data_IF_775234490014
#
_entry.id   IF_775234490014
#
_cell.length_a   1.000
_cell.length_b   1.000
_cell.length_c   1.000
_cell.angle_alpha   90.00
_cell.angle_beta   90.00
_cell.angle_gamma   90.00
#
_symmetry.space_group_name_H-M   'P 1'
#
loop_
_entity.id
_entity.type
_entity.pdbx_description
1 polymer ?
#
# COMPACT_ATOMS: atom_id res chain seq x y z
N UNK A 1 66.89 23.99 11.89
CA UNK A 1 66.09 25.77 11.49
C UNK A 1 66.52 25.85 9.57
N UNK A 2 65.68 26.45 9.40
CA UNK A 2 65.86 26.98 8.33
C UNK A 2 65.89 28.19 7.80
N UNK A 3 67.53 28.68 8.02
CA UNK A 3 68.11 30.34 7.32
C UNK A 3 67.27 31.11 6.37
N UNK A 4 67.26 32.01 6.50
CA UNK A 4 66.37 33.17 5.14
C UNK A 4 64.73 32.81 4.75
N UNK A 5 64.49 33.39 4.25
CA UNK A 5 63.35 33.08 2.82
C UNK A 5 63.73 32.13 2.24
N UNK A 6 62.73 30.91 2.73
CA UNK A 6 62.60 29.70 1.84
C UNK A 6 62.55 29.71 0.50
N UNK A 7 62.63 28.88 -0.31
CA UNK A 7 62.03 28.64 -1.64
C UNK A 7 60.56 28.28 -1.11
N UNK A 8 59.52 28.74 -2.15
CA UNK A 8 57.93 28.64 -2.13
C UNK A 8 57.91 26.54 -1.79
N UNK A 9 58.22 26.37 -2.73
CA UNK A 9 57.80 24.62 -2.54
C UNK A 9 58.83 23.62 -1.43
N UNK A 10 59.80 24.54 -0.91
CA UNK A 10 60.17 23.81 0.30
C UNK A 10 59.97 24.53 1.62
N UNK A 11 59.16 25.97 1.44
CA UNK A 11 58.50 26.28 2.68
C UNK A 11 57.21 25.70 2.59
N UNK A 12 56.49 25.10 1.73
CA UNK A 12 55.27 24.82 1.56
C UNK A 12 55.32 23.28 2.32
N UNK A 13 56.43 22.74 1.83
CA UNK A 13 56.33 21.34 2.41
C UNK A 13 57.13 21.25 3.61
N UNK A 14 57.57 22.33 4.51
CA UNK A 14 58.25 22.14 5.68
C UNK A 14 56.65 22.73 6.45
N UNK A 15 56.10 23.43 5.95
CA UNK A 15 54.45 23.90 6.36
C UNK A 15 53.60 22.60 6.77
N UNK A 16 53.41 21.46 5.94
CA UNK A 16 52.98 20.36 6.18
C UNK A 16 53.68 19.60 7.17
N UNK A 17 55.21 19.13 7.17
CA UNK A 17 56.29 18.30 7.49
C UNK A 17 56.12 18.67 9.13
N UNK A 18 56.21 19.45 9.58
CA UNK A 18 56.80 20.65 10.43
C UNK A 18 55.87 21.70 11.34
N UNK A 19 56.18 22.02 12.43
CA UNK A 19 55.17 22.75 13.46
C UNK A 19 56.56 24.21 13.57
N UNK A 20 56.01 25.72 13.16
CA UNK A 20 56.91 26.48 13.16
C UNK A 20 56.58 26.98 14.93
N UNK A 21 57.90 26.84 15.42
CA UNK A 21 58.06 27.26 16.44
C UNK A 21 58.55 28.93 17.04
N UNK A 22 59.19 29.32 15.88
CA UNK A 22 59.30 30.66 15.92
C UNK A 22 59.77 30.77 14.52
N UNK A 23 59.92 32.40 14.02
CA UNK A 23 59.89 32.93 12.84
C UNK A 23 60.88 33.64 13.00
N UNK A 24 61.82 34.25 13.50
CA UNK A 24 63.01 34.73 14.18
C UNK A 24 63.93 34.86 12.71
N UNK A 25 65.39 35.71 12.95
CA UNK A 25 66.02 35.71 11.80
C UNK A 25 66.13 34.21 10.91
N UNK A 26 66.04 33.27 11.65
CA UNK A 26 65.64 31.66 11.30
C UNK A 26 64.44 31.22 11.21
N UNK A 27 63.54 30.71 11.03
CA UNK A 27 62.64 30.00 11.16
C UNK A 27 62.76 28.54 11.36
N UNK A 28 62.11 28.46 13.08
CA UNK A 28 62.50 26.78 13.99
C UNK A 28 61.53 26.12 13.34
N UNK A 29 61.41 25.03 12.79
CA UNK A 29 60.36 24.15 12.38
C UNK A 29 60.96 22.77 13.73
N UNK A 30 59.73 22.41 14.16
CA UNK A 30 59.57 21.29 14.87
C UNK A 30 58.78 20.26 14.39
N UNK A 31 59.69 19.18 14.69
CA UNK A 31 59.01 18.02 14.09
C UNK A 31 58.21 17.13 15.39
N UNK A 32 56.87 17.29 15.38
CA UNK A 32 56.18 15.92 16.03
C UNK A 32 55.70 15.06 15.59
N UNK A 33 55.02 14.04 16.46
CA UNK A 33 54.28 13.10 15.50
C UNK A 33 53.10 13.32 15.17
N UNK A 34 52.12 14.31 15.60
CA UNK A 34 51.32 15.09 14.48
C UNK A 34 51.70 15.42 13.47
N UNK A 35 52.43 16.13 13.12
CA UNK A 35 53.27 16.76 11.94
C UNK A 35 53.49 15.93 11.07
N UNK A 36 54.43 14.38 11.11
CA UNK A 36 54.81 13.74 10.46
C UNK A 36 53.63 12.71 10.32
N UNK A 37 52.85 12.76 11.06
CA UNK A 37 51.35 11.76 10.79
C UNK A 37 50.24 12.53 9.59
N UNK A 38 50.78 14.28 10.07
CA UNK A 38 49.97 15.18 9.11
C UNK A 38 50.15 14.91 7.41
N UNK A 39 51.98 15.06 7.21
CA UNK A 39 52.37 14.73 6.07
C UNK A 39 52.30 13.28 5.38
N UNK A 40 51.69 12.05 6.23
CA UNK A 40 51.73 10.85 5.72
C UNK A 40 50.43 10.69 5.35
N UNK A 41 49.31 11.36 6.22
CA UNK A 41 48.05 11.81 5.91
C UNK A 41 47.79 12.44 4.37
N UNK A 42 48.45 13.35 4.03
CA UNK A 42 48.42 14.15 2.89
C UNK A 42 49.38 13.20 1.63
N UNK A 43 49.52 11.91 1.75
CA UNK A 43 49.68 10.72 0.63
C UNK A 43 51.59 10.59 0.77
N UNK A 44 52.54 11.43 1.31
CA UNK A 44 53.29 11.30 1.63
C UNK A 44 54.20 9.65 2.11
N UNK A 45 54.85 9.14 1.50
CA UNK A 45 55.71 8.13 2.30
C UNK A 45 56.76 8.32 2.92
N UNK A 46 57.00 7.10 4.21
CA UNK A 46 58.18 7.64 5.05
C UNK A 46 59.19 8.06 4.12
N UNK A 47 59.65 7.05 3.05
CA UNK A 47 60.98 7.51 2.02
C UNK A 47 60.88 8.68 1.23
N UNK A 48 60.12 9.41 1.22
CA UNK A 48 60.00 10.64 0.65
C UNK A 48 60.66 11.58 1.74
N UNK A 49 59.56 11.17 3.00
CA UNK A 49 60.22 12.52 4.03
C UNK A 49 61.84 12.46 4.35
N UNK A 50 62.18 11.12 4.45
CA UNK A 50 63.92 10.98 4.47
C UNK A 50 64.68 11.25 3.24
N UNK A 51 64.22 11.29 1.86
CA UNK A 51 64.79 11.81 1.05
C UNK A 51 64.73 13.25 0.58
N UNK A 52 63.61 13.64 1.59
CA UNK A 52 63.32 15.52 1.37
C UNK A 52 64.43 16.08 2.45
N UNK A 53 64.27 15.46 3.69
CA UNK A 53 65.11 16.29 4.35
C UNK A 53 66.57 15.39 4.13
N UNK A 54 67.39 15.12 3.81
CA UNK A 54 68.56 14.29 2.76
C UNK A 54 68.77 15.10 2.22
N UNK A 55 68.19 15.45 1.25
CA UNK A 55 68.26 16.69 0.44
C UNK A 55 68.77 18.00 0.84
N UNK A 56 67.90 18.67 1.74
CA UNK A 56 67.54 19.88 2.10
C UNK A 56 68.32 20.07 3.67
N UNK A 57 68.70 19.28 4.31
CA UNK A 57 69.72 19.27 5.10
C UNK A 57 71.06 19.67 5.21
N UNK A 58 72.15 20.84 5.34
CA UNK A 58 73.44 20.55 5.41
C UNK A 58 74.35 19.66 6.42
N UNK A 59 73.23 19.39 7.36
CA UNK A 59 74.23 18.27 8.45
C UNK A 59 73.21 16.67 7.95
N UNK A 60 73.76 15.88 8.38
CA UNK A 60 73.03 14.38 8.48
C UNK A 60 71.89 14.39 9.22
N UNK A 61 70.91 13.61 8.92
CA UNK A 61 69.61 13.31 9.61
C UNK A 61 69.42 13.03 10.74
N UNK A 62 69.37 13.72 12.29
CA UNK A 62 69.34 13.19 13.89
C UNK A 62 68.71 11.59 13.62
N UNK A 63 69.22 10.93 14.47
CA UNK A 63 68.55 9.26 14.62
C UNK A 63 67.30 10.02 14.95
N UNK A 64 67.22 10.64 16.19
CA UNK A 64 65.78 10.67 16.83
C UNK A 64 64.57 10.69 15.82
N UNK A 65 64.86 11.84 14.78
CA UNK A 65 64.00 12.44 13.81
C UNK A 65 63.55 11.33 12.98
N UNK A 66 64.72 10.44 12.49
CA UNK A 66 64.65 9.37 11.66
C UNK A 66 63.64 8.39 12.34
N UNK A 67 64.03 8.01 13.42
CA UNK A 67 63.25 7.13 14.37
C UNK A 67 61.58 7.58 14.79
N UNK A 68 61.58 8.85 14.63
CA UNK A 68 60.37 9.58 14.86
C UNK A 68 59.58 9.20 13.42
N UNK A 69 59.83 9.45 12.44
CA UNK A 69 59.10 8.97 11.04
C UNK A 69 58.75 7.89 11.02
N UNK A 70 60.03 6.90 11.01
CA UNK A 70 59.43 5.56 11.42
C UNK A 70 58.46 4.98 12.04
N UNK A 71 58.40 5.15 13.18
CA UNK A 71 57.80 4.85 14.08
C UNK A 71 56.24 5.23 13.71
N UNK A 72 56.22 6.58 13.33
CA UNK A 72 55.20 7.12 12.77
C UNK A 72 53.90 6.25 11.95
N UNK A 73 55.03 6.13 10.37
CA UNK A 73 55.15 5.20 9.17
C UNK A 73 54.48 4.10 9.89
N UNK A 74 55.62 3.32 10.46
CA UNK A 74 54.82 2.14 11.08
C UNK A 74 53.57 1.83 11.73
N UNK A 75 53.00 2.79 12.27
CA UNK A 75 51.47 2.83 13.14
C UNK A 75 50.66 3.76 12.19
N UNK A 76 51.21 3.93 11.11
CA UNK A 76 50.02 4.86 10.34
C UNK A 76 49.30 3.78 9.34
N UNK A 77 47.88 4.17 9.01
CA UNK A 77 47.44 3.16 7.72
C UNK A 77 47.13 1.82 8.63
N UNK A 78 47.45 1.05 10.12
CA UNK A 78 47.07 -0.07 10.19
C UNK A 78 45.40 -0.67 10.58
N UNK A 79 44.81 0.75 10.80
CA UNK A 79 43.44 0.81 11.28
C UNK A 79 42.86 1.25 9.47
N UNK A 80 41.96 0.47 8.86
CA UNK A 80 41.36 1.26 7.69
C UNK A 80 40.41 0.96 7.85
N UNK A 81 39.08 2.10 7.44
CA UNK A 81 38.11 2.47 7.49
C UNK A 81 37.59 2.58 6.15
N UNK A 82 36.20 1.80 6.11
CA UNK A 82 35.56 1.71 5.01
C UNK A 82 33.77 2.09 5.09
N UNK A 83 33.72 2.71 4.12
CA UNK A 83 31.79 2.82 3.91
C UNK A 83 31.68 1.22 3.88
N UNK A 84 30.64 0.64 4.79
CA UNK A 84 29.94 -0.64 4.52
C UNK A 84 28.17 -0.62 4.87
N UNK A 85 27.14 -0.72 3.70
CA UNK A 85 25.83 -0.17 3.69
C UNK A 85 24.93 -1.08 4.81
N UNK A 86 25.76 -2.22 4.82
CA UNK A 86 25.23 -3.46 4.73
C UNK A 86 25.99 -4.85 4.92
N UNK A 87 25.84 -6.05 5.69
CA UNK A 87 26.79 -7.12 5.69
C UNK A 87 26.00 -8.36 5.94
N UNK A 88 27.31 -9.63 4.93
CA UNK A 88 26.45 -10.83 5.04
C UNK A 88 27.11 -11.54 5.94
N UNK A 89 26.40 -12.69 7.07
CA UNK A 89 27.09 -13.39 7.69
C UNK A 89 26.74 -14.83 7.71
N UNK A 90 27.87 -15.61 7.28
CA UNK A 90 27.18 -17.31 6.79
C UNK A 90 28.52 -17.67 7.77
N UNK A 91 27.99 -19.08 8.17
CA UNK A 91 29.03 -20.01 9.03
C UNK A 91 29.55 -20.83 8.04
N UNK A 92 29.08 -21.04 6.28
CA UNK A 92 30.04 -21.70 5.42
C UNK A 92 30.57 -20.51 4.23
N UNK A 93 31.85 -20.79 4.40
CA UNK A 93 32.61 -19.86 3.59
C UNK A 93 32.52 -20.12 2.00
N UNK A 94 32.66 -21.48 2.24
CA UNK A 94 32.04 -21.78 0.52
C UNK A 94 30.88 -21.37 -0.30
N UNK A 95 30.13 -20.94 0.49
CA UNK A 95 28.85 -20.43 -0.17
C UNK A 95 29.11 -18.87 -0.35
N UNK A 96 29.90 -18.51 0.75
CA UNK A 96 29.76 -16.83 0.34
C UNK A 96 31.22 -16.22 -0.83
N UNK A 97 31.99 -17.91 -1.35
CA UNK A 97 32.44 -17.48 -2.00
C UNK A 97 32.22 -17.77 -3.59
N UNK A 98 30.82 -18.46 -3.67
CA UNK A 98 29.83 -18.65 -4.74
C UNK A 98 28.89 -17.71 -4.78
N UNK A 99 28.61 -17.09 -4.28
CA UNK A 99 28.10 -15.34 -4.49
C UNK A 99 28.90 -14.73 -4.52
N UNK A 100 30.02 -14.52 -4.41
CA UNK A 100 31.41 -13.32 -4.96
C UNK A 100 31.93 -13.89 -6.54
N UNK A 101 31.36 -15.26 -6.67
CA UNK A 101 31.63 -15.52 -8.07
C UNK A 101 31.07 -15.63 -8.95
N UNK A 102 29.69 -15.47 -8.59
CA UNK A 102 28.56 -15.08 -9.11
C UNK A 102 28.46 -13.63 -10.00
N UNK A 103 28.19 -13.63 -11.17
CA UNK A 103 28.15 -12.58 -11.82
C UNK A 103 27.24 -11.20 -11.58
N UNK A 104 25.61 -12.04 -10.95
CA UNK A 104 24.56 -11.23 -10.63
C UNK A 104 24.87 -10.76 -9.71
N UNK A 105 25.92 -10.70 -8.87
CA UNK A 105 26.31 -10.14 -7.33
C UNK A 105 27.12 -8.54 -8.11
N UNK A 106 27.42 -8.68 -9.00
CA UNK A 106 28.03 -7.16 -9.24
C UNK A 106 27.39 -6.47 -8.71
N UNK A 107 26.24 -5.72 -8.77
CA UNK A 107 25.41 -5.00 -8.77
C UNK A 107 25.27 -4.68 -7.05
N UNK A 108 25.52 -5.74 -6.44
CA UNK A 108 24.97 -5.53 -4.76
C UNK A 108 27.32 -5.23 -4.42
N UNK A 109 28.14 -4.94 -4.98
CA UNK A 109 29.18 -4.75 -4.35
C UNK A 109 30.08 -5.32 -3.87
N UNK A 110 29.55 -6.50 -3.62
CA UNK A 110 30.51 -7.70 -2.72
C UNK A 110 31.88 -7.09 -2.36
N UNK A 111 32.37 -7.58 -0.65
CA UNK A 111 33.49 -6.88 -0.69
C UNK A 111 33.56 -8.55 0.61
N UNK A 112 34.89 -8.96 0.57
CA UNK A 112 34.98 -10.08 1.62
C UNK A 112 35.88 -9.05 3.16
N UNK A 113 35.27 -9.33 3.94
CA UNK A 113 35.74 -8.72 5.38
C UNK A 113 36.51 -9.76 6.07
N UNK A 114 36.12 -10.99 6.08
CA UNK A 114 36.56 -12.21 6.93
C UNK A 114 36.11 -13.26 6.32
N UNK A 115 36.17 -14.59 6.50
CA UNK A 115 36.08 -15.87 5.97
C UNK A 115 34.60 -16.01 6.00
N UNK A 116 33.69 -15.65 6.64
CA UNK A 116 32.30 -16.14 7.63
C UNK A 116 31.76 -14.23 6.84
N UNK A 117 32.41 -13.69 6.83
CA UNK A 117 31.40 -12.09 6.52
C UNK A 117 32.45 -11.05 5.12
N UNK A 118 31.29 -10.93 5.08
CA UNK A 118 31.10 -9.95 3.18
C UNK A 118 30.44 -8.76 3.43
N UNK A 119 30.43 -7.98 3.37
CA UNK A 119 29.98 -6.06 3.65
C UNK A 119 29.49 -5.33 1.87
N UNK A 120 28.87 -5.10 1.61
CA UNK A 120 27.81 -4.77 0.37
C UNK A 120 27.82 -3.09 0.83
N UNK A 121 28.36 -2.57 -0.73
CA UNK A 121 27.61 -0.88 -0.87
C UNK A 121 26.02 -0.80 -0.54
N UNK A 122 25.26 -1.88 -1.06
CA UNK A 122 24.07 -1.71 -1.60
C UNK A 122 23.35 -1.67 0.34
N UNK A 123 22.37 -1.26 0.42
CA UNK A 123 21.44 -0.94 1.68
C UNK A 123 21.09 -2.41 2.21
N UNK A 124 20.31 -2.81 3.30
CA UNK A 124 20.00 -3.69 3.63
C UNK A 124 18.92 -5.10 2.74
N UNK A 125 18.18 -4.15 2.57
CA UNK A 125 16.89 -4.18 1.66
C UNK A 125 17.20 -4.77 0.48
N UNK A 126 17.49 -3.77 -0.41
CA UNK A 126 18.76 -4.28 -2.05
C UNK A 126 19.38 -5.38 -2.19
N UNK A 127 20.11 -5.58 -0.78
CA UNK A 127 21.27 -7.04 -0.28
C UNK A 127 20.43 -8.21 -0.29
N UNK A 128 19.41 -7.86 0.71
CA UNK A 128 18.44 -9.23 0.79
C UNK A 128 17.71 -9.93 -0.12
N UNK A 129 17.00 -8.41 -1.46
CA UNK A 129 16.53 -8.76 -2.23
C UNK A 129 16.88 -9.29 -3.70
N UNK A 130 18.54 -9.04 -3.86
CA UNK A 130 19.29 -9.19 -4.85
C UNK A 130 19.87 -10.59 -4.67
N UNK A 131 20.44 -10.85 -3.51
CA UNK A 131 20.55 -12.71 -3.06
C UNK A 131 19.30 -13.44 -3.02
N UNK A 132 18.00 -13.26 -2.97
CA UNK A 132 16.46 -14.04 -2.92
C UNK A 132 16.69 -14.64 -4.46
N UNK A 133 17.13 -12.67 -5.53
CA UNK A 133 16.96 -13.17 -7.00
C UNK A 133 17.87 -14.40 -7.44
N UNK A 134 19.17 -14.24 -6.85
CA UNK A 134 19.91 -15.41 -6.93
C UNK A 134 19.62 -16.72 -6.86
N UNK A 135 18.89 -16.79 -5.59
CA UNK A 135 18.52 -18.15 -5.69
C UNK A 135 19.03 -18.67 -3.79
N UNK A 136 19.84 -17.44 -3.14
CA UNK A 136 19.73 -17.70 -1.70
C UNK A 136 18.48 -17.32 -0.97
N UNK A 137 19.14 -18.15 0.20
CA UNK A 137 17.47 -17.64 1.38
C UNK A 137 18.24 -17.11 2.39
N UNK A 138 18.67 -15.65 2.15
CA UNK A 138 19.24 -14.80 3.63
C UNK A 138 18.00 -14.77 4.37
N UNK A 139 18.68 -14.66 5.74
CA UNK A 139 17.71 -13.88 6.65
C UNK A 139 18.08 -12.51 7.31
N UNK A 140 17.10 -11.59 7.66
CA UNK A 140 17.38 -10.16 8.34
C UNK A 140 17.79 -10.34 9.27
N UNK A 141 18.94 -9.26 9.27
CA UNK A 141 19.43 -9.41 10.87
C UNK A 141 19.08 -8.00 11.92
N UNK A 142 18.91 -8.18 12.86
CA UNK A 142 18.71 -6.77 13.57
C UNK A 142 19.71 -5.87 14.12
N UNK A 143 20.09 -4.48 14.41
CA UNK A 143 20.97 -3.83 14.86
C UNK A 143 21.43 -4.46 15.83
N UNK A 144 21.18 -5.45 16.65
CA UNK A 144 21.63 -6.31 17.58
C UNK A 144 22.58 -7.21 17.31
N UNK A 145 22.06 -8.06 16.04
CA UNK A 145 22.43 -9.21 15.22
C UNK A 145 21.35 -10.10 15.49
N UNK A 146 20.29 -10.47 15.91
CA UNK A 146 19.29 -11.28 15.94
C UNK A 146 18.92 -11.39 14.82
N UNK A 147 18.52 -12.81 14.57
CA UNK A 147 17.50 -12.98 12.95
C UNK A 147 16.11 -12.09 13.16
N UNK A 148 15.96 -11.35 12.16
CA UNK A 148 14.81 -11.05 11.82
C UNK A 148 14.17 -12.03 11.22
N UNK A 149 13.41 -12.82 11.66
CA UNK A 149 12.06 -13.58 10.80
C UNK A 149 10.91 -12.32 10.35
N UNK A 150 11.71 -11.72 9.77
CA UNK A 150 10.48 -11.42 8.86
C UNK A 150 9.20 -12.02 7.96
N UNK A 151 8.47 -12.86 8.35
CA UNK A 151 7.29 -13.71 8.03
C UNK A 151 6.69 -12.66 6.99
N UNK A 152 6.85 -12.88 5.71
CA UNK A 152 6.41 -11.95 4.81
C UNK A 152 5.15 -11.81 5.28
N UNK A 153 4.73 -10.18 4.99
CA UNK A 153 3.88 -9.79 5.49
C UNK A 153 2.62 -10.33 4.14
N UNK A 154 2.18 -11.45 4.61
CA UNK A 154 1.30 -11.87 3.03
C UNK A 154 0.26 -10.74 3.49
N UNK A 155 0.02 -9.63 2.72
CA UNK A 155 -0.75 -8.81 2.01
C UNK A 155 -1.92 -9.56 2.35
N UNK A 156 -2.06 -9.25 3.87
CA UNK A 156 -3.28 -9.13 4.80
C UNK A 156 -4.27 -8.20 4.01
N UNK A 157 -5.45 -8.31 3.66
CA UNK A 157 -6.49 -7.25 3.28
C UNK A 157 -6.51 -6.83 4.75
N UNK A 158 -6.59 -5.75 5.01
CA UNK A 158 -6.68 -5.01 6.03
C UNK A 158 -8.33 -5.72 6.60
N UNK A 159 -8.52 -5.63 8.35
CA UNK A 159 -9.82 -6.28 8.82
C UNK A 159 -10.91 -5.80 7.97
N UNK A 160 -11.28 -6.43 7.30
CA UNK A 160 -12.82 -5.89 6.88
C UNK A 160 -14.06 -5.84 8.05
N UNK A 161 -13.57 -4.27 8.15
CA UNK A 161 -15.16 -3.19 8.22
C UNK A 161 -15.99 -4.24 8.26
N UNK A 162 -17.07 -4.66 9.13
CA UNK A 162 -18.24 -4.81 8.89
C UNK A 162 -19.02 -3.51 8.18
N UNK A 163 -19.63 -3.87 7.01
CA UNK A 163 -19.92 -2.87 6.20
C UNK A 163 -21.05 -2.16 7.59
N UNK A 164 -21.16 -0.38 7.33
CA UNK A 164 -22.29 0.04 8.40
C UNK A 164 -23.39 -0.37 7.86
N UNK A 165 -24.34 -0.61 8.91
CA UNK A 165 -25.56 -0.63 8.84
C UNK A 165 -26.46 0.21 7.51
N UNK A 166 -27.23 0.02 6.68
CA UNK A 166 -27.34 0.68 5.59
C UNK A 166 -29.04 0.76 6.62
N UNK A 167 -29.57 2.19 7.27
CA UNK A 167 -30.65 1.63 7.62
C UNK A 167 -31.44 1.01 6.64
N UNK A 168 -32.04 0.47 6.90
CA UNK A 168 -33.33 0.14 6.91
C UNK A 168 -34.78 0.43 6.85
N UNK A 169 -35.07 1.36 5.53
CA UNK A 169 -35.80 2.55 5.47
C UNK A 169 -35.84 3.08 4.21
N UNK A 170 -36.95 3.57 3.56
CA UNK A 170 -37.03 4.16 2.27
C UNK A 170 -36.47 5.43 2.41
N UNK A 171 -35.89 6.22 2.13
CA UNK A 171 -35.02 7.54 2.03
C UNK A 171 -36.13 8.31 2.87
N UNK A 172 -35.69 9.51 3.80
CA UNK A 172 -36.75 10.52 4.02
C UNK A 172 -37.35 10.83 2.94
N UNK A 173 -38.75 11.03 2.96
CA UNK A 173 -39.17 11.15 1.04
C UNK A 173 -39.29 13.66 1.46
N UNK A 174 -38.73 13.63 0.16
CA UNK A 174 -38.22 14.95 -0.15
C UNK A 174 -39.86 16.02 -0.13
N UNK A 175 -39.16 16.90 0.07
CA UNK A 175 -40.24 18.21 0.12
C UNK A 175 -41.58 17.98 -1.13
N UNK A 176 -41.14 17.71 -2.31
CA UNK A 176 -42.16 17.69 -2.94
C UNK A 176 -43.40 16.09 -3.09
N UNK A 177 -42.56 15.07 -2.34
CA UNK A 177 -43.22 14.09 -2.06
C UNK A 177 -44.36 14.06 -0.91
N UNK A 178 -43.90 14.81 -0.01
CA UNK A 178 -44.62 15.40 1.40
C UNK A 178 -46.11 16.21 0.50
N UNK A 179 -45.69 17.37 -0.39
CA UNK A 179 -46.76 18.23 -0.56
C UNK A 179 -47.48 17.27 -1.73
N UNK A 180 -47.53 16.40 -2.09
CA UNK A 180 -48.13 15.63 -3.25
C UNK A 180 -49.01 14.61 -2.16
N UNK A 181 -48.30 13.77 -0.95
CA UNK A 181 -49.23 13.80 0.09
C UNK A 181 -50.00 14.24 0.20
N UNK A 182 -50.31 15.63 0.90
CA UNK A 182 -50.74 16.30 1.54
C UNK A 182 -52.04 16.96 0.78
N UNK A 183 -51.74 16.75 -0.41
CA UNK A 183 -52.45 17.51 -1.88
C UNK A 183 -53.39 15.90 -2.09
N UNK A 184 -52.99 14.45 -1.91
CA UNK A 184 -53.76 13.52 -2.10
C UNK A 184 -55.38 13.24 -0.91
N UNK A 185 -54.28 13.87 0.46
CA UNK A 185 -55.08 13.12 1.98
C UNK A 185 -56.55 14.70 1.76
N UNK A 186 -55.97 15.96 1.34
CA UNK A 186 -57.09 16.82 1.13
C UNK A 186 -58.01 16.27 -0.01
N UNK A 187 -57.62 16.04 -1.30
CA UNK A 187 -58.10 15.56 -2.16
C UNK A 187 -59.62 14.19 -1.67
N UNK A 188 -58.77 13.71 -0.96
CA UNK A 188 -59.79 12.55 -0.35
C UNK A 188 -60.28 13.04 0.50
N UNK A 189 -60.06 13.99 1.36
CA UNK A 189 -61.29 14.77 2.34
C UNK A 189 -62.13 15.28 1.32
N UNK A 190 -61.72 16.28 0.35
CA UNK A 190 -63.11 17.04 -0.65
C UNK A 190 -63.83 15.76 -1.16
N UNK A 191 -63.20 14.47 -1.37
CA UNK A 191 -63.58 13.39 -1.80
C UNK A 191 -65.01 12.64 -0.96
N UNK A 192 -64.49 12.73 0.02
CA UNK A 192 -65.51 12.21 1.51
C UNK A 192 -66.51 13.11 1.58
N UNK A 193 -66.96 13.99 1.66
CA UNK A 193 -67.83 15.45 1.85
C UNK A 193 -68.30 15.55 0.39
N UNK A 194 -67.94 15.39 -0.76
CA UNK A 194 -69.23 15.24 -1.72
C UNK A 194 -70.16 14.74 -1.86
N UNK A 195 -71.57 14.88 -1.87
CA UNK A 195 -72.62 13.66 -1.65
C UNK A 195 -72.84 13.61 -2.76
N UNK A 196 -72.49 12.21 -3.15
CA UNK A 196 -72.78 11.10 -4.38
C UNK A 196 -74.36 11.21 -4.54
N UNK A 197 -74.44 11.24 -6.03
CA UNK A 197 -75.84 11.07 -6.45
C UNK A 197 -76.41 9.52 -6.96
N UNK A 198 -77.50 8.49 -6.08
CA UNK A 198 -78.13 8.11 -6.15
C UNK A 198 -78.65 7.46 -7.63
N UNK A 199 -78.30 6.56 -8.50
CA UNK A 199 -78.84 5.49 -9.07
C UNK A 199 -77.92 4.61 -9.81
N UNK A 200 -78.37 3.00 -9.93
CA UNK A 200 -79.30 2.27 -9.50
C UNK A 200 -78.97 1.08 -9.49
N UNK A 201 -78.68 0.17 -8.94
CA UNK A 201 -78.44 -1.16 -8.57
C UNK A 201 -79.30 -2.16 -9.83
N UNK A 202 -78.76 -3.30 -10.26
CA UNK A 202 -78.62 -4.55 -9.16
C UNK A 202 -77.60 -5.62 -9.40
N UNK A 203 -76.90 -5.56 -8.17
CA UNK A 203 -76.59 -7.55 -7.94
C UNK A 203 -75.15 -7.64 -7.74
N UNK A 204 -74.48 -7.97 -7.01
CA UNK A 204 -73.14 -8.92 -6.27
C UNK A 204 -72.56 -8.34 -5.86
N UNK A 205 -73.01 -7.71 -4.44
CA UNK A 205 -71.64 -7.80 -3.46
C UNK A 205 -71.19 -9.32 -2.81
N UNK A 206 -69.45 -9.15 -3.29
CA UNK A 206 -68.87 -9.80 -2.06
C UNK A 206 -67.56 -9.78 -2.74
N UNK A 207 -66.51 -9.29 -1.87
CA UNK A 207 -65.08 -9.22 -1.87
C UNK A 207 -64.56 -10.34 -2.21
N UNK A 208 -64.82 -10.81 -2.99
CA UNK A 208 -64.28 -12.21 -3.40
C UNK A 208 -62.88 -12.60 -4.28
N UNK A 209 -61.99 -13.29 -4.57
CA UNK A 209 -60.97 -12.91 -5.04
C UNK A 209 -61.34 -13.30 -6.54
N UNK A 210 -60.87 -12.37 -7.64
CA UNK A 210 -61.37 -12.94 -9.18
C UNK A 210 -61.12 -14.38 -9.54
N UNK A 211 -61.73 -14.45 -10.23
CA UNK A 211 -61.75 -15.75 -10.95
C UNK A 211 -61.46 -15.66 -12.55
N UNK A 212 -60.80 -15.84 -13.42
CA UNK A 212 -59.82 -15.30 -14.41
C UNK A 212 -59.72 -16.77 -15.29
N UNK A 213 -60.06 -17.23 -16.56
CA UNK A 213 -59.48 -18.06 -17.17
C UNK A 213 -58.10 -18.16 -17.13
N UNK A 214 -57.25 -19.40 -17.54
CA UNK A 214 -55.78 -19.31 -17.61
C UNK A 214 -55.60 -18.70 -18.87
N UNK A 215 -55.80 -18.66 -19.86
CA UNK A 215 -55.49 -17.75 -21.09
C UNK A 215 -55.49 -16.54 -20.60
N UNK A 216 -56.90 -16.00 -19.96
CA UNK A 216 -57.11 -14.57 -19.52
C UNK A 216 -55.95 -14.24 -18.62
N UNK A 217 -56.03 -14.58 -17.44
CA UNK A 217 -54.88 -14.29 -16.33
C UNK A 217 -53.41 -14.46 -17.38
N UNK A 218 -53.32 -15.59 -18.46
CA UNK A 218 -52.03 -15.15 -18.66
C UNK A 218 -51.54 -13.61 -19.54
N UNK A 219 -53.03 -13.30 -20.45
CA UNK A 219 -52.94 -12.43 -21.39
C UNK A 219 -53.13 -11.21 -20.55
N UNK A 220 -53.76 -10.67 -19.16
CA UNK A 220 -53.63 -9.99 -18.24
C UNK A 220 -52.01 -9.39 -18.14
N UNK A 221 -51.48 -10.80 -17.47
CA UNK A 221 -50.12 -10.33 -16.85
C UNK A 221 -49.42 -10.06 -18.11
N UNK A 222 -49.34 -10.67 -19.09
CA UNK A 222 -48.35 -10.01 -20.44
C UNK A 222 -49.05 -8.64 -20.62
N UNK A 223 -49.99 -8.37 -20.49
CA UNK A 223 -50.33 -6.78 -20.93
C UNK A 223 -49.57 -6.05 -19.81
N UNK A 224 -50.11 -6.36 -18.37
CA UNK A 224 -49.44 -5.88 -17.68
C UNK A 224 -47.85 -5.48 -17.42
N UNK A 225 -47.51 -7.01 -17.80
CA UNK A 225 -45.74 -6.50 -18.32
C UNK A 225 -45.56 -5.60 -19.48
N UNK A 226 -45.94 -5.26 -20.01
CA UNK A 226 -46.10 -4.29 -21.57
C UNK A 226 -46.27 -2.61 -20.72
N UNK A 227 -47.52 -2.81 -19.70
CA UNK A 227 -48.04 -1.24 -19.50
C UNK A 227 -46.87 -0.87 -18.56
N UNK A 228 -46.15 -1.93 -17.63
CA UNK A 228 -45.84 -1.33 -16.41
C UNK A 228 -47.13 -1.54 -15.45
N UNK A 229 -48.29 -1.88 -15.24
CA UNK A 229 -49.42 -1.33 -14.28
C UNK A 229 -49.42 -2.65 -13.62
N UNK A 230 -49.56 -2.16 -12.25
CA UNK A 230 -50.19 -3.16 -10.92
C UNK A 230 -51.29 -3.94 -11.51
N UNK A 231 -51.44 -5.14 -11.15
CA UNK A 231 -52.31 -6.00 -11.00
C UNK A 231 -52.62 -6.66 -9.87
N UNK A 232 -54.19 -6.91 -9.60
CA UNK A 232 -54.51 -7.76 -8.46
C UNK A 232 -54.80 -9.48 -8.78
N UNK A 233 -54.48 -10.32 -8.09
CA UNK A 233 -53.89 -12.01 -8.30
C UNK A 233 -55.19 -12.28 -6.99
N UNK A 234 -55.80 -13.00 -7.06
CA UNK A 234 -55.63 -14.21 -6.12
C UNK A 234 -54.57 -15.42 -6.45
N UNK A 235 -53.79 -15.68 -5.30
CA UNK A 235 -52.94 -16.82 -5.56
C UNK A 235 -53.25 -17.80 -4.20
N UNK A 236 -52.72 -19.28 -4.33
CA UNK A 236 -53.16 -20.12 -3.52
C UNK A 236 -51.49 -20.95 -3.31
N UNK A 237 -51.07 -20.45 -2.22
CA UNK A 237 -49.83 -21.16 -1.65
C UNK A 237 -49.76 -22.90 -1.86
N UNK A 238 -48.26 -23.14 -1.74
CA UNK A 238 -48.47 -24.82 -1.60
C UNK A 238 -48.70 -25.25 -0.54
N UNK A 239 -49.72 -24.83 0.43
CA UNK A 239 -50.07 -25.12 1.78
C UNK A 239 -51.58 -25.25 1.31
N UNK A 240 -52.20 -24.71 0.44
CA UNK A 240 -53.69 -24.77 -0.09
C UNK A 240 -54.52 -23.52 0.68
N UNK A 241 -53.15 -22.76 0.99
CA UNK A 241 -53.98 -21.19 1.30
C UNK A 241 -54.41 -20.40 0.54
N UNK A 242 -55.36 -19.68 0.09
CA UNK A 242 -55.79 -19.04 -0.53
C UNK A 242 -55.34 -17.44 -0.33
N UNK A 243 -54.69 -16.51 -1.00
CA UNK A 243 -53.98 -14.89 -0.20
C UNK A 243 -54.61 -13.90 -2.15
N UNK A 244 -54.86 -12.87 -1.34
CA UNK A 244 -55.05 -11.89 -2.24
C UNK A 244 -53.66 -11.04 -2.47
N UNK A 245 -53.23 -10.67 -3.47
CA UNK A 245 -52.10 -9.91 -3.54
C UNK A 245 -52.27 -8.99 -4.80
N UNK A 246 -51.38 -7.70 -3.99
CA UNK A 246 -51.56 -6.51 -5.34
C UNK A 246 -49.82 -7.01 -6.23
N UNK A 247 -49.91 -6.99 -7.22
CA UNK A 247 -48.41 -7.67 -8.04
C UNK A 247 -48.30 -6.57 -9.05
N UNK A 248 -47.21 -5.74 -9.57
CA UNK A 248 -45.88 -4.89 -10.79
C UNK A 248 -45.53 -6.14 -11.35
N UNK A 249 -45.87 -6.85 -12.24
CA UNK A 249 -45.61 -8.24 -13.18
C UNK A 249 -44.10 -7.11 -14.06
N UNK A 250 -43.31 -8.31 -13.99
CA UNK A 250 -42.24 -7.54 -14.43
C UNK A 250 -42.09 -8.33 -15.90
N UNK A 251 -41.95 -9.92 -15.38
CA UNK A 251 -41.60 -10.93 -16.57
C UNK A 251 -42.90 -12.00 -17.02
N UNK A 252 -43.38 -12.52 -17.73
CA UNK A 252 -44.10 -13.69 -18.00
C UNK A 252 -43.34 -14.93 -18.75
N UNK A 253 -43.01 -16.10 -18.16
CA UNK A 253 -41.84 -17.12 -18.79
C UNK A 253 -42.44 -18.45 -18.61
N UNK A 254 -42.52 -19.54 -19.32
CA UNK A 254 -42.28 -20.97 -18.78
C UNK A 254 -43.31 -21.20 -17.85
N UNK A 255 -44.54 -20.43 -17.90
CA UNK A 255 -45.99 -20.62 -17.25
C UNK A 255 -45.08 -19.93 -15.29
N UNK A 256 -44.43 -18.63 -15.25
CA UNK A 256 -44.00 -18.68 -14.32
C UNK A 256 -44.23 -16.75 -14.55
N UNK A 257 -45.00 -16.24 -13.74
CA UNK A 257 -44.85 -14.35 -13.61
C UNK A 257 -44.06 -14.39 -12.32
N UNK A 258 -42.20 -13.22 -12.90
CA UNK A 258 -41.81 -12.64 -11.80
C UNK A 258 -42.40 -11.48 -11.47
N UNK A 259 -42.83 -10.98 -10.49
CA UNK A 259 -43.59 -9.43 -10.11
C UNK A 259 -43.08 -9.22 -8.92
N UNK A 260 -43.18 -7.54 -8.95
CA UNK A 260 -42.79 -7.38 -7.25
C UNK A 260 -44.41 -7.46 -6.80
N UNK A 261 -44.43 -7.36 -5.34
CA UNK A 261 -45.34 -8.09 -4.70
C UNK A 261 -45.27 -6.85 -3.62
N UNK A 262 -46.36 -5.63 -3.87
CA UNK A 262 -46.59 -4.46 -3.43
C UNK A 262 -46.96 -5.04 -1.64
N UNK A 263 -48.05 -6.33 -1.87
CA UNK A 263 -48.12 -6.58 -0.51
C UNK A 263 -47.64 -7.54 0.59
N UNK A 264 -46.16 -7.93 -0.29
CA UNK A 264 -44.99 -8.47 0.97
C UNK A 264 -43.70 -7.47 0.61
N UNK A 265 -43.79 -6.27 0.20
CA UNK A 265 -42.34 -5.73 -0.95
C UNK A 265 -41.23 -6.15 -1.00
N UNK A 266 -41.42 -7.56 -1.92
CA UNK A 266 -39.90 -8.14 -2.05
C UNK A 266 -40.86 -9.00 -3.91
N UNK A 267 -39.27 -8.36 -4.79
CA UNK A 267 -39.85 -9.48 -5.97
C UNK A 267 -39.27 -11.00 -6.30
N UNK A 268 -40.73 -11.48 -5.93
CA UNK A 268 -41.28 -12.68 -6.20
C UNK A 268 -41.45 -13.84 -7.18
N UNK A 269 -41.53 -14.85 -7.47
CA UNK A 269 -42.17 -15.76 -8.89
C UNK A 269 -43.49 -16.33 -8.50
N UNK A 270 -44.28 -16.58 -8.73
CA UNK A 270 -45.56 -16.69 -9.01
C UNK A 270 -46.07 -17.66 -10.30
N UNK A 271 -45.95 -19.36 -10.21
CA UNK A 271 -46.34 -19.94 -11.11
C UNK A 271 -48.02 -20.28 -11.71
N UNK A 272 -48.22 -19.53 -12.64
CA UNK A 272 -49.48 -18.93 -13.61
C UNK A 272 -50.78 -19.58 -13.18
N UNK A 273 -50.14 -21.07 -12.76
CA UNK A 273 -51.20 -22.21 -12.11
C UNK A 273 -51.79 -22.38 -11.31
N UNK A 274 -51.46 -21.46 -10.22
CA UNK A 274 -51.55 -21.10 -8.75
C UNK A 274 -52.18 -19.65 -8.81
N UNK A 275 -52.41 -18.93 -9.83
CA UNK A 275 -53.39 -17.45 -10.04
C UNK A 275 -54.52 -18.53 -10.19
N UNK A 276 -55.33 -17.73 -9.03
CA UNK A 276 -56.56 -18.12 -9.15
C UNK A 276 -57.71 -17.13 -10.30
N UNK A 277 -57.31 -15.61 -10.39
CA UNK A 277 -57.57 -14.91 -11.01
C UNK A 277 -56.79 -13.41 -10.78
N UNK A 278 -56.97 -12.48 -11.98
CA UNK A 278 -56.74 -11.21 -12.12
C UNK A 278 -57.72 -9.98 -12.12
N UNK A 279 -57.52 -9.00 -11.66
CA UNK A 279 -57.98 -8.10 -12.00
C UNK A 279 -56.72 -6.37 -12.00
N UNK A 280 -57.40 -5.84 -13.08
CA UNK A 280 -56.95 -4.65 -13.19
C UNK A 280 -57.06 -3.49 -11.94
N UNK A 281 -56.49 -2.60 -11.97
CA UNK A 281 -56.56 -1.90 -10.59
C UNK A 281 -57.60 -0.81 -11.62
N UNK A 282 -58.12 -0.13 -10.97
CA UNK A 282 -59.38 1.02 -11.57
C UNK A 282 -57.77 2.15 -11.63
N UNK A 283 -57.76 2.99 -12.76
CA UNK A 283 -56.93 4.10 -12.95
C UNK A 283 -57.71 5.30 -12.16
N UNK A 284 -56.84 6.16 -11.60
CA UNK A 284 -56.99 7.12 -11.39
C UNK A 284 -57.50 8.19 -12.18
N UNK A 285 -57.68 8.47 -13.17
CA UNK A 285 -57.57 9.50 -14.25
C UNK A 285 -57.86 10.65 -13.58
N UNK A 286 -56.77 11.82 -13.75
CA UNK A 286 -56.78 13.02 -13.34
C UNK A 286 -57.49 13.55 -12.06
#
# INVERSE_FOLDING_TARGET
MAPGPLERPLADTLGVLADVESKGGATVYRFTPASVRRALDAGRAASDLHAFLAAHSRTPVPQPLAYLIDDVARKHGHLRIGAASAYVRCDDDTLLNEILADKRSAGLRLRRLAPTVLAAQADPATLLEGLRAMGFAPAAESAEGDVLITRAHAHRTPPRAAPEPVPDGPPVPDTTLLTAAVRAIRAGDLASTAPRKPTADPAGADGGLPRTSSAETLATMQAAVLTGEAVWIGYVNAEGTASQRVIAPIRVEGGFVTAYDHTADEVRTYPLHRVTGVAELADDQA
#
